data_IF_112723785704
#
_entry.id   IF_112723785704
#
_cell.length_a   1.000
_cell.length_b   1.000
_cell.length_c   1.000
_cell.angle_alpha   90.00
_cell.angle_beta   90.00
_cell.angle_gamma   90.00
#
_symmetry.space_group_name_H-M   'P 1'
#
loop_
_entity.id
_entity.type
_entity.pdbx_description
1 polymer ?
#
# COMPACT_ATOMS: atom_id res chain seq x y z
N UNK A 1 -7.86 -14.11 10.60
CA UNK A 1 -8.85 -15.47 9.77
C UNK A 1 -8.39 -16.33 10.65
N UNK A 2 -9.17 -17.13 11.11
CA UNK A 2 -8.88 -18.83 11.32
C UNK A 2 -9.47 -19.85 10.88
N UNK A 3 -9.07 -20.58 9.54
CA UNK A 3 -10.90 -21.18 9.06
C UNK A 3 -9.56 -22.98 9.20
N UNK A 4 -10.51 -23.74 10.35
CA UNK A 4 -9.71 -25.07 10.71
C UNK A 4 -9.87 -26.02 9.52
N UNK A 5 -10.06 -25.70 8.85
CA UNK A 5 -10.36 -26.85 6.94
C UNK A 5 -9.03 -26.38 6.01
N UNK A 6 -8.00 -25.09 6.15
CA UNK A 6 -7.78 -24.39 5.57
C UNK A 6 -8.34 -23.32 4.33
N UNK A 7 -8.00 -23.03 3.54
CA UNK A 7 -8.35 -21.93 2.48
C UNK A 7 -8.62 -22.60 1.38
N UNK A 8 -9.77 -22.23 0.67
CA UNK A 8 -9.86 -23.24 -0.99
C UNK A 8 -9.69 -22.18 -1.52
N UNK A 9 -9.51 -22.65 -3.08
CA UNK A 9 -9.48 -21.48 -4.00
C UNK A 9 -10.33 -21.01 -4.24
N UNK A 10 -11.38 -21.06 -4.30
CA UNK A 10 -12.56 -19.67 -3.46
C UNK A 10 -12.72 -18.90 -2.82
N UNK A 11 -11.99 -19.25 -1.84
CA UNK A 11 -11.78 -18.01 -0.64
C UNK A 11 -10.58 -17.24 -1.40
N UNK A 12 -9.09 -17.89 -2.20
CA UNK A 12 -8.25 -16.86 -2.22
C UNK A 12 -8.61 -16.32 -3.60
N UNK A 13 -10.03 -16.42 -4.38
CA UNK A 13 -10.55 -15.65 -5.22
C UNK A 13 -11.14 -14.36 -4.64
N UNK A 14 -11.87 -14.77 -3.59
CA UNK A 14 -12.67 -13.69 -2.36
C UNK A 14 -11.74 -12.82 -1.62
N UNK A 15 -10.55 -13.32 -0.97
CA UNK A 15 -9.51 -12.88 -0.33
C UNK A 15 -8.56 -11.71 -1.24
N UNK A 16 -8.25 -12.14 -1.88
CA UNK A 16 -6.98 -11.50 -2.57
C UNK A 16 -7.53 -10.19 -3.18
N UNK A 17 -8.48 -9.55 -3.88
CA UNK A 17 -8.63 -8.25 -3.68
C UNK A 17 -8.73 -7.66 -1.66
N UNK A 18 -9.22 -8.52 -1.19
CA UNK A 18 -9.15 -7.68 -0.16
C UNK A 18 -8.25 -7.51 0.48
N UNK A 19 -6.64 -8.28 0.36
CA UNK A 19 -5.68 -8.21 0.92
C UNK A 19 -5.03 -7.08 0.19
N UNK A 20 -5.31 -6.72 -0.92
CA UNK A 20 -4.80 -5.68 -1.88
C UNK A 20 -5.09 -4.02 -1.40
N UNK A 21 -6.37 -4.02 -1.48
CA UNK A 21 -6.92 -2.80 -0.39
C UNK A 21 -6.51 -2.74 0.68
N UNK A 22 -6.32 -4.16 1.58
CA UNK A 22 -5.83 -3.65 3.14
C UNK A 22 -4.46 -3.38 2.53
N UNK A 23 -3.48 -3.73 1.78
CA UNK A 23 -2.33 -2.82 1.48
C UNK A 23 -2.09 -1.88 1.17
N UNK A 24 -2.95 -1.56 0.47
CA UNK A 24 -2.82 0.26 -0.58
C UNK A 24 -3.02 0.93 1.13
N UNK A 25 -4.25 0.60 1.45
CA UNK A 25 -5.06 1.66 1.92
C UNK A 25 -3.75 1.59 3.31
N UNK A 26 -3.27 0.71 3.94
CA UNK A 26 -2.76 1.02 4.85
C UNK A 26 -1.20 1.89 4.92
N UNK A 27 -1.21 1.97 3.10
CA UNK A 27 0.05 2.73 2.76
C UNK A 27 -0.35 4.00 2.69
N UNK A 28 -1.62 4.52 2.16
CA UNK A 28 -2.24 5.72 2.41
C UNK A 28 -2.37 6.17 3.82
N UNK A 29 -2.89 5.99 4.70
CA UNK A 29 -3.01 5.71 6.22
C UNK A 29 -1.13 5.92 6.60
N UNK A 30 -0.11 5.76 6.24
CA UNK A 30 0.88 6.30 6.92
C UNK A 30 1.46 7.47 6.23
N UNK A 31 1.11 7.80 4.73
CA UNK A 31 1.39 8.47 3.90
C UNK A 31 0.60 9.95 4.78
N UNK A 32 -0.60 9.62 5.19
CA UNK A 32 -1.60 10.91 5.89
C UNK A 32 -0.60 10.90 6.75
N UNK A 33 -0.07 10.15 7.86
CA UNK A 33 0.29 10.45 9.32
C UNK A 33 1.68 11.33 9.21
N UNK A 34 2.32 11.08 7.92
CA UNK A 34 3.79 11.36 7.93
C UNK A 34 3.39 13.04 7.29
N UNK A 35 2.68 13.07 6.76
CA UNK A 35 1.88 14.59 6.37
C UNK A 35 1.47 15.24 7.58
N UNK A 36 0.72 14.87 8.06
CA UNK A 36 -0.01 15.57 9.37
C UNK A 36 0.89 15.86 10.67
N UNK A 37 2.31 15.07 10.76
CA UNK A 37 2.82 15.09 11.49
C UNK A 37 4.26 15.94 11.07
N UNK A 38 4.34 16.32 10.03
CA UNK A 38 5.60 17.17 9.24
C UNK A 38 6.83 16.44 9.21
N UNK A 39 6.44 14.83 8.71
CA UNK A 39 7.48 13.75 9.27
C UNK A 39 8.10 13.59 7.17
N UNK A 40 9.36 14.47 6.95
CA UNK A 40 9.85 14.51 5.37
C UNK A 40 10.16 13.09 5.02
N UNK A 41 9.88 12.60 3.45
CA UNK A 41 10.67 11.49 3.22
C UNK A 41 11.92 11.51 3.04
N UNK A 42 12.82 10.60 3.49
CA UNK A 42 14.12 10.60 3.28
C UNK A 42 14.94 11.02 1.66
N UNK A 43 14.05 10.90 1.07
CA UNK A 43 14.24 11.50 -0.38
C UNK A 43 13.61 11.97 -1.44
N UNK A 44 13.34 13.08 -1.86
CA UNK A 44 12.11 13.95 -2.76
C UNK A 44 11.64 12.98 -3.56
N UNK A 45 12.55 12.28 -4.81
CA UNK A 45 11.82 11.32 -5.38
C UNK A 45 10.71 10.73 -4.86
N UNK A 46 10.14 10.02 -3.38
CA UNK A 46 9.47 9.54 -3.31
C UNK A 46 8.25 9.88 -3.11
N UNK A 47 7.98 11.46 -3.13
CA UNK A 47 6.31 12.65 -3.08
C UNK A 47 5.99 12.08 -4.45
N UNK A 48 6.87 11.30 -5.48
CA UNK A 48 5.78 11.02 -6.80
C UNK A 48 5.85 9.30 -6.62
N UNK A 49 6.50 8.49 -5.89
CA UNK A 49 5.71 7.41 -5.20
C UNK A 49 4.85 7.46 -4.60
N UNK A 50 4.70 8.69 -3.84
CA UNK A 50 3.05 8.95 -2.47
C UNK A 50 2.30 8.86 -3.70
N UNK A 51 2.30 10.01 -4.21
CA UNK A 51 1.63 10.54 -5.32
C UNK A 51 0.86 9.44 -6.17
N UNK A 52 1.62 8.40 -6.62
CA UNK A 52 1.11 7.35 -7.20
C UNK A 52 0.40 6.16 -6.73
N UNK A 53 0.46 6.07 -4.96
CA UNK A 53 -0.12 5.34 -4.27
C UNK A 53 -1.31 5.83 -3.68
N UNK A 54 -1.38 7.23 -3.68
CA UNK A 54 -2.76 8.46 -3.41
C UNK A 54 -3.51 8.08 -4.63
N UNK A 55 -3.23 8.11 -5.62
CA UNK A 55 -4.07 8.09 -7.00
C UNK A 55 -4.37 6.51 -7.59
N UNK A 56 -4.43 5.95 -7.10
CA UNK A 56 -4.90 4.25 -7.21
C UNK A 56 -5.86 4.50 -6.40
N UNK A 57 -6.04 4.52 -5.04
CA UNK A 57 -7.04 4.86 -4.08
C UNK A 57 -8.24 5.47 -4.80
N UNK A 58 -7.70 6.76 -4.74
CA UNK A 58 -8.64 7.71 -5.56
C UNK A 58 -9.43 7.08 -6.82
N UNK A 59 -8.76 6.63 -7.53
CA UNK A 59 -9.28 5.82 -8.63
C UNK A 59 -10.08 4.46 -8.39
N UNK A 60 -10.22 3.96 -6.86
CA UNK A 60 -10.64 2.89 -6.45
C UNK A 60 -10.09 1.78 -7.08
N UNK A 61 -9.06 1.34 -7.75
CA UNK A 61 -8.43 0.80 -8.07
C UNK A 61 -7.36 -0.55 -7.23
N UNK A 62 -7.63 -0.23 -6.28
CA UNK A 62 -6.88 -0.76 -4.75
C UNK A 62 -7.25 -1.80 -4.54
N UNK A 63 -8.15 -2.72 -5.33
CA UNK A 63 -8.68 -3.71 -5.19
C UNK A 63 -7.88 -4.91 -6.58
N UNK A 64 -7.40 -4.00 -7.21
CA UNK A 64 -6.95 -4.97 -8.38
C UNK A 64 -5.24 -5.46 -7.85
N UNK A 65 -4.90 -6.43 -8.76
CA UNK A 65 -3.30 -6.71 -8.63
C UNK A 65 -2.61 -5.69 -8.57
N UNK A 66 -1.97 -5.35 -7.42
CA UNK A 66 -0.46 -4.26 -7.82
C UNK A 66 0.27 -4.09 -9.06
N UNK A 67 -0.07 -3.35 -10.00
CA UNK A 67 1.02 -2.87 -11.33
C UNK A 67 2.35 -3.16 -10.88
N UNK A 68 3.01 -3.00 -11.66
CA UNK A 68 4.70 -2.85 -11.00
C UNK A 68 5.28 -1.76 -10.75
N UNK A 69 4.60 -0.60 -11.62
CA UNK A 69 5.02 1.09 -10.36
C UNK A 69 4.50 1.08 -9.16
N UNK A 70 3.19 0.76 -8.87
CA UNK A 70 2.94 0.87 -7.67
C UNK A 70 3.63 -0.45 -6.70
N UNK A 71 3.82 -1.37 -6.88
CA UNK A 71 4.84 -2.16 -6.11
C UNK A 71 6.02 -2.01 -5.81
N UNK A 72 7.25 -1.35 -6.61
CA UNK A 72 8.19 -0.54 -6.54
C UNK A 72 8.09 0.70 -5.58
N UNK A 73 6.91 1.73 -6.22
CA UNK A 73 6.57 2.53 -4.54
C UNK A 73 6.38 2.19 -3.52
N UNK A 74 5.33 1.41 -3.71
CA UNK A 74 5.37 0.53 -1.78
C UNK A 74 6.46 -0.06 -1.07
N UNK A 75 7.48 -0.89 -2.59
CA UNK A 75 8.68 -1.47 -1.80
C UNK A 75 9.51 0.14 -1.21
N UNK A 76 9.34 1.39 -2.08
CA UNK A 76 10.43 2.31 -2.24
C UNK A 76 10.13 2.97 -1.03
N UNK A 77 8.78 3.16 -0.59
CA UNK A 77 8.66 4.25 0.40
C UNK A 77 8.45 2.90 1.85
N UNK A 78 8.42 1.65 1.95
CA UNK A 78 8.39 0.61 3.10
C UNK A 78 10.11 0.77 3.71
N UNK A 79 11.29 0.60 2.31
CA UNK A 79 12.41 0.24 2.67
C UNK A 79 13.23 1.48 3.33
N UNK A 80 12.82 2.45 2.54
CA UNK A 80 13.85 3.73 2.60
C UNK A 80 13.16 5.04 3.29
N UNK A 81 11.82 4.89 2.77
CA UNK A 81 10.98 6.32 3.46
C UNK A 81 10.44 6.73 4.96
N UNK A 82 11.16 5.79 5.41
CA UNK A 82 11.09 5.75 7.21
C UNK A 82 12.41 5.93 8.21
N UNK A 83 12.79 6.57 7.75
CA UNK A 83 14.25 6.57 8.41
C UNK A 83 13.41 7.38 9.78
N UNK A 84 13.05 6.70 10.62
CA UNK A 84 12.76 6.92 12.10
C UNK A 84 14.29 7.11 12.39
N UNK A 85 14.44 9.01 12.87
CA UNK A 85 15.53 8.86 13.37
C UNK A 85 15.59 8.16 14.93
#
# INVERSE_FOLDING_TARGET
IIHESGFTAEDYKQYKPVVYSNTVQSLVAILRAMANLSVPFGAPEREVDAKLVMDVVARMEDTEPFRDTVKFASKRILLLGIQLN
#
